data_IF_789482305892
#
_entry.id   IF_789482305892
#
_cell.length_a   1.000
_cell.length_b   1.000
_cell.length_c   1.000
_cell.angle_alpha   90.00
_cell.angle_beta   90.00
_cell.angle_gamma   90.00
#
_symmetry.space_group_name_H-M   'P 1'
#
loop_
_entity.id
_entity.type
_entity.pdbx_description
1 polymer ?
#
# COMPACT_ATOMS: atom_id res chain seq x y z
N UNK A 1 -2.64 11.49 -2.89
CA UNK A 1 -1.19 10.94 -2.02
C UNK A 1 -0.30 9.71 -2.89
N UNK A 2 -0.72 9.09 -3.54
CA UNK A 2 -0.57 7.73 -4.30
C UNK A 2 0.45 8.26 -5.43
N UNK A 3 -0.32 9.57 -6.61
CA UNK A 3 0.80 10.09 -7.29
C UNK A 3 2.03 10.68 -7.08
N UNK A 4 2.15 11.77 -5.51
CA UNK A 4 3.03 11.81 -5.15
C UNK A 4 4.15 10.66 -4.77
N UNK A 5 3.64 9.45 -4.16
CA UNK A 5 4.52 8.54 -3.54
C UNK A 5 4.97 7.87 -5.03
N UNK A 6 4.64 7.90 -6.01
CA UNK A 6 5.24 7.26 -7.24
C UNK A 6 6.31 8.46 -7.78
N UNK A 7 6.03 10.05 -7.65
CA UNK A 7 6.89 10.51 -8.43
C UNK A 7 8.21 10.83 -7.40
N UNK A 8 8.02 11.04 -6.27
CA UNK A 8 9.09 10.86 -5.23
C UNK A 8 10.20 9.38 -5.39
N UNK A 9 9.30 8.21 -5.11
CA UNK A 9 9.79 6.80 -5.74
C UNK A 9 11.23 7.12 -6.92
N UNK A 10 10.54 7.76 -7.91
CA UNK A 10 11.16 7.92 -9.00
C UNK A 10 12.39 8.72 -9.05
N UNK A 11 12.31 9.92 -8.28
CA UNK A 11 13.16 11.21 -8.09
C UNK A 11 13.83 10.45 -7.38
N UNK A 12 14.07 9.99 -6.43
CA UNK A 12 15.14 9.50 -5.44
C UNK A 12 15.80 7.76 -5.61
N UNK A 13 15.22 7.40 -7.12
CA UNK A 13 15.77 6.22 -7.70
C UNK A 13 15.52 5.16 -6.19
N UNK A 14 14.09 5.28 -5.85
CA UNK A 14 13.80 4.01 -4.95
C UNK A 14 13.73 2.50 -5.72
N UNK A 15 14.68 1.94 -5.14
CA UNK A 15 14.16 -0.05 -5.99
C UNK A 15 13.29 -0.70 -5.34
N UNK A 16 12.59 -0.06 -4.26
CA UNK A 16 11.14 -0.85 -3.97
C UNK A 16 10.16 0.35 -3.16
N UNK A 17 9.10 0.20 -3.52
CA UNK A 17 8.04 0.93 -2.44
C UNK A 17 7.54 -0.27 -1.18
N UNK A 18 7.45 0.14 0.03
CA UNK A 18 6.90 -0.63 0.74
C UNK A 18 5.20 0.25 1.46
N UNK A 19 4.17 0.14 1.63
CA UNK A 19 3.26 0.09 2.20
C UNK A 19 2.42 -0.56 3.02
N UNK A 20 1.76 -0.04 3.91
CA UNK A 20 0.74 -0.92 4.78
C UNK A 20 -0.63 -0.61 4.25
N UNK A 21 -1.60 -1.69 4.56
CA UNK A 21 -2.80 -1.93 4.79
C UNK A 21 -3.88 -1.19 5.69
N UNK A 22 -4.67 -0.26 5.61
CA UNK A 22 -5.91 0.20 6.49
C UNK A 22 -6.08 -1.66 7.52
N UNK A 23 -5.67 -0.91 8.54
CA UNK A 23 -5.94 -2.31 9.49
C UNK A 23 -8.10 -2.37 9.31
N UNK A 24 -8.52 -3.72 9.34
CA UNK A 24 -10.01 -3.61 9.56
C UNK A 24 -10.42 -4.18 10.53
N UNK A 25 -11.11 -3.64 11.19
CA UNK A 25 -12.48 -4.56 11.99
C UNK A 25 -13.22 -5.46 11.08
N UNK A 26 -14.33 -5.05 11.40
CA UNK A 26 -15.78 -5.63 10.28
C UNK A 26 -15.93 -5.46 8.89
N UNK A 27 -15.08 -4.43 8.26
CA UNK A 27 -15.15 -4.29 7.03
C UNK A 27 -14.46 -4.89 5.91
N UNK A 28 -15.11 -6.60 5.86
CA UNK A 28 -14.74 -7.43 5.37
C UNK A 28 -14.28 -7.51 4.15
N UNK A 29 -14.60 -6.77 3.15
CA UNK A 29 -14.46 -7.70 1.53
C UNK A 29 -14.23 -6.45 0.66
N UNK A 30 -13.80 -5.27 0.95
CA UNK A 30 -13.13 -4.54 0.12
C UNK A 30 -12.02 -3.56 0.78
N UNK A 31 -10.97 -3.53 0.77
CA UNK A 31 -10.28 -2.67 -0.10
C UNK A 31 -8.53 -2.54 0.40
N UNK A 32 -8.18 -3.47 -0.73
CA UNK A 32 -6.35 -2.52 -1.02
C UNK A 32 -6.79 -1.30 -1.13
N UNK A 33 -5.97 -0.28 0.05
CA UNK A 33 -6.64 1.24 0.18
C UNK A 33 -6.55 2.02 -1.41
N UNK A 34 -7.42 2.90 -1.64
CA UNK A 34 -7.26 3.85 -2.52
C UNK A 34 -5.82 4.56 -2.64
N UNK A 35 -5.01 4.66 -1.63
CA UNK A 35 -3.58 4.59 -2.04
C UNK A 35 -2.44 3.49 -2.36
N UNK A 36 -2.93 2.64 -1.65
CA UNK A 36 -1.71 1.25 -1.90
C UNK A 36 -2.33 0.61 -3.45
N UNK A 37 -3.69 0.93 -3.88
CA UNK A 37 -4.37 0.48 -5.08
C UNK A 37 -3.33 1.57 -6.25
N UNK A 38 -3.74 2.59 -5.73
CA UNK A 38 -3.22 4.05 -6.52
C UNK A 38 -1.49 3.51 -7.14
N UNK A 39 -0.52 3.21 -5.96
CA UNK A 39 0.63 2.88 -5.89
C UNK A 39 0.89 1.24 -6.89
N UNK A 40 0.09 0.32 -6.60
CA UNK A 40 -0.06 -0.81 -7.29
C UNK A 40 0.05 -0.78 -8.75
N UNK A 41 -0.95 0.03 -8.94
CA UNK A 41 -0.95 0.23 -10.64
C UNK A 41 0.04 1.10 -11.46
N UNK A 42 0.09 2.17 -10.71
CA UNK A 42 1.30 3.00 -10.82
C UNK A 42 3.03 3.19 -10.58
N UNK A 43 3.08 1.97 -9.76
CA UNK A 43 4.73 2.22 -9.65
C UNK A 43 5.22 2.06 -10.55
N UNK A 44 6.68 2.28 -11.23
CA UNK A 44 7.93 2.03 -11.65
C UNK A 44 8.88 0.54 -10.91
N UNK A 45 8.57 0.42 -9.90
CA UNK A 45 9.14 -0.28 -8.90
C UNK A 45 8.12 -1.28 -8.43
N UNK A 46 8.86 -2.58 -7.80
CA UNK A 46 8.05 -3.36 -7.28
C UNK A 46 7.62 -3.13 -5.82
N UNK A 47 6.21 -3.21 -6.05
CA UNK A 47 5.66 -2.81 -4.23
C UNK A 47 5.36 -3.78 -3.38
N UNK A 48 5.77 -3.79 -2.00
CA UNK A 48 5.64 -4.59 -0.75
C UNK A 48 4.23 -4.20 -0.28
N UNK A 49 3.63 -4.52 -0.13
CA UNK A 49 1.86 -4.16 0.36
C UNK A 49 2.30 -5.08 1.99
N UNK A 50 2.38 -4.81 3.12
CA UNK A 50 2.64 -5.31 4.54
C UNK A 50 1.08 -4.78 5.12
N UNK A 51 0.24 -6.43 5.22
CA UNK A 51 -0.94 -6.20 5.69
C UNK A 51 -0.64 -6.56 7.33
N UNK A 52 -1.53 -5.54 7.86
CA UNK A 52 -1.15 -5.63 9.81
C UNK A 52 -1.91 -7.48 10.11
N UNK A 53 -1.39 -8.26 11.07
CA UNK A 53 -1.84 -9.19 11.66
C UNK A 53 -3.08 -9.16 12.15
N UNK A 54 -4.02 -10.15 12.07
CA UNK A 54 -5.86 -9.83 12.57
C UNK A 54 -5.65 -9.86 13.82
N UNK A 55 -5.68 -9.59 14.73
CA UNK A 55 -5.89 -9.95 16.03
C UNK A 55 -7.32 -10.52 16.84
N UNK A 56 -7.24 -11.73 15.71
CA UNK A 56 -8.13 -12.45 16.32
C UNK A 56 -7.61 -12.89 18.03
N UNK A 57 -8.86 -11.54 18.06
CA UNK A 57 -9.15 -12.11 19.95
C UNK A 57 -10.09 -12.86 19.63
N UNK A 58 -10.04 -14.06 20.09
CA UNK A 58 -11.49 -14.87 20.54
C UNK A 58 -12.18 -14.10 21.91
#
# INVERSE_FOLDING_TARGET
PGEVICQVAKDENAQLIVTGTRGMGKIRRTFLGSVSDYILHHAHVPVLVCRHKDDHKN
#
